data_IF_124439350480
#
_entry.id   IF_124439350480
#
_cell.length_a   1.000
_cell.length_b   1.000
_cell.length_c   1.000
_cell.angle_alpha   90.00
_cell.angle_beta   90.00
_cell.angle_gamma   90.00
#
_symmetry.space_group_name_H-M   'P 1'
#
loop_
_entity.id
_entity.type
_entity.pdbx_description
1 polymer ?
#
# COMPACT_ATOMS: atom_id res chain seq x y z
N UNK A 1 -38.28 -21.10 -21.23
CA UNK A 1 -37.74 -20.32 -20.61
C UNK A 1 -38.94 -19.38 -19.43
N UNK A 2 -38.64 -19.36 -18.47
CA UNK A 2 -39.21 -18.70 -17.29
C UNK A 2 -39.93 -17.46 -17.90
N UNK A 3 -40.65 -16.64 -18.09
CA UNK A 3 -41.28 -15.39 -18.45
C UNK A 3 -40.40 -14.30 -17.46
N UNK A 4 -40.55 -12.91 -17.80
CA UNK A 4 -39.51 -12.14 -17.31
C UNK A 4 -40.21 -11.95 -15.56
N UNK A 5 -41.32 -11.57 -15.90
CA UNK A 5 -42.06 -11.09 -14.72
C UNK A 5 -42.42 -12.27 -13.64
N UNK A 6 -42.36 -13.54 -13.36
CA UNK A 6 -41.75 -14.37 -12.87
C UNK A 6 -40.60 -14.18 -12.38
N UNK A 7 -39.17 -13.81 -12.86
CA UNK A 7 -38.32 -13.56 -12.70
C UNK A 7 -37.76 -12.39 -11.70
N UNK A 8 -38.42 -11.23 -12.14
CA UNK A 8 -38.33 -10.46 -11.39
C UNK A 8 -39.06 -10.16 -9.98
N UNK A 9 -40.43 -10.97 -10.00
CA UNK A 9 -40.60 -11.34 -8.94
C UNK A 9 -40.09 -12.05 -7.85
N UNK A 10 -39.23 -13.61 -8.37
CA UNK A 10 -38.19 -14.24 -7.55
C UNK A 10 -36.91 -12.72 -7.40
N UNK A 11 -36.99 -12.42 -7.93
CA UNK A 11 -35.23 -11.74 -7.73
C UNK A 11 -35.73 -10.11 -6.66
N UNK A 12 -37.18 -9.91 -6.75
CA UNK A 12 -37.45 -8.81 -5.25
C UNK A 12 -37.20 -9.55 -4.48
N UNK A 13 -37.08 -10.49 -3.86
CA UNK A 13 -36.68 -11.28 -2.00
C UNK A 13 -35.31 -11.51 -1.95
N UNK A 14 -34.37 -11.20 -3.36
CA UNK A 14 -33.13 -11.27 -2.70
C UNK A 14 -32.45 -9.95 -2.22
N UNK A 15 -31.54 -10.27 -1.31
CA UNK A 15 -30.92 -9.40 -1.12
C UNK A 15 -29.94 -8.68 -1.77
N UNK A 16 -29.07 -7.71 -1.50
CA UNK A 16 -28.28 -6.84 -2.50
C UNK A 16 -27.16 -7.70 -2.98
N UNK A 17 -26.88 -8.27 -2.20
CA UNK A 17 -25.23 -9.31 -2.52
C UNK A 17 -25.87 -10.48 -3.53
N UNK A 18 -26.62 -10.67 -3.31
CA UNK A 18 -27.50 -12.05 -4.50
C UNK A 18 -28.36 -11.33 -5.48
N UNK A 19 -28.84 -10.22 -5.62
CA UNK A 19 -28.84 -9.63 -6.75
C UNK A 19 -27.64 -9.19 -7.63
N UNK A 20 -26.72 -8.65 -6.86
CA UNK A 20 -25.34 -8.46 -7.73
C UNK A 20 -25.20 -9.71 -8.34
N UNK A 21 -25.22 -10.74 -7.82
CA UNK A 21 -24.42 -11.87 -8.48
C UNK A 21 -25.17 -12.50 -9.36
N UNK A 22 -26.33 -12.58 -9.28
CA UNK A 22 -27.40 -13.04 -10.27
C UNK A 22 -27.33 -12.04 -11.40
N UNK A 23 -27.01 -10.78 -11.49
CA UNK A 23 -26.79 -9.91 -12.47
C UNK A 23 -25.66 -10.27 -13.32
N UNK A 24 -24.63 -10.94 -12.79
CA UNK A 24 -23.72 -11.65 -13.02
C UNK A 24 -23.77 -12.94 -14.11
N UNK A 25 -24.86 -13.44 -14.51
CA UNK A 25 -25.05 -14.56 -14.93
C UNK A 25 -25.33 -14.84 -16.28
N UNK A 26 -25.79 -14.01 -16.91
CA UNK A 26 -25.97 -13.90 -18.01
C UNK A 26 -26.59 -11.96 -18.15
N UNK A 27 -26.85 -11.32 -19.84
CA UNK A 27 -26.98 -10.15 -20.24
C UNK A 27 -28.68 -10.10 -19.63
N UNK A 28 -29.46 -10.95 -20.08
CA UNK A 28 -30.73 -10.67 -19.64
C UNK A 28 -30.70 -10.69 -18.09
N UNK A 29 -30.31 -11.70 -17.54
CA UNK A 29 -30.56 -11.03 -15.57
C UNK A 29 -30.15 -10.17 -14.85
N UNK A 30 -28.86 -9.14 -15.91
CA UNK A 30 -28.03 -8.20 -15.56
C UNK A 30 -29.17 -7.32 -16.15
N UNK A 31 -30.05 -6.85 -16.94
CA UNK A 31 -31.46 -6.30 -17.13
C UNK A 31 -32.01 -6.26 -15.91
N UNK A 32 -32.87 -7.64 -15.40
CA UNK A 32 -33.79 -7.54 -14.62
C UNK A 32 -33.41 -7.40 -13.13
N UNK A 33 -32.14 -7.62 -13.21
CA UNK A 33 -31.05 -7.27 -11.67
C UNK A 33 -31.08 -5.97 -11.59
N UNK A 34 -30.93 -4.90 -12.53
CA UNK A 34 -30.84 -3.79 -12.19
C UNK A 34 -31.98 -2.95 -12.30
N UNK A 35 -33.38 -3.85 -12.36
CA UNK A 35 -34.82 -2.94 -11.77
C UNK A 35 -34.74 -2.25 -10.69
N UNK A 36 -34.94 -0.82 -11.22
CA UNK A 36 -34.92 0.68 -10.27
C UNK A 36 -36.14 -0.06 -9.17
N UNK A 37 -37.16 -0.43 -9.19
CA UNK A 37 -37.91 -0.92 -8.56
C UNK A 37 -37.39 -1.65 -7.09
N UNK A 38 -36.44 -2.63 -7.25
CA UNK A 38 -36.15 -3.64 -6.95
C UNK A 38 -35.01 -2.46 -5.93
N UNK A 39 -34.20 -2.44 -6.52
CA UNK A 39 -32.90 -1.01 -5.90
C UNK A 39 -33.49 -0.56 -5.27
N UNK A 40 -34.39 0.56 -5.32
CA UNK A 40 -35.16 1.69 -4.38
C UNK A 40 -35.26 0.65 -2.89
N UNK A 41 -36.01 0.06 -3.19
CA UNK A 41 -36.69 -0.97 -2.15
C UNK A 41 -35.27 -1.10 -1.45
N UNK A 42 -34.22 -2.06 -1.96
CA UNK A 42 -33.03 -2.36 -0.94
C UNK A 42 -32.71 -1.10 -0.32
N UNK A 43 -32.53 -0.21 -1.01
CA UNK A 43 -31.64 1.42 -0.90
C UNK A 43 -32.74 2.20 0.35
N UNK A 44 -33.45 1.80 0.10
CA UNK A 44 -34.99 2.82 1.14
C UNK A 44 -34.61 1.58 2.54
N UNK A 45 -34.35 0.36 2.50
CA UNK A 45 -34.15 -0.31 3.90
C UNK A 45 -32.91 -0.28 4.57
N UNK A 46 -31.55 0.22 3.87
CA UNK A 46 -30.74 0.20 4.09
C UNK A 46 -30.31 1.73 4.64
N UNK A 47 -30.71 2.81 3.90
CA UNK A 47 -30.18 4.14 4.17
C UNK A 47 -31.49 5.35 4.90
N UNK A 48 -32.75 4.43 4.77
CA UNK A 48 -33.72 5.62 5.62
C UNK A 48 -33.40 5.14 7.14
N UNK A 49 -33.19 6.51 7.80
CA UNK A 49 -33.54 6.28 9.25
C UNK A 49 -34.55 5.49 9.88
N UNK A 50 -34.68 4.32 10.56
CA UNK A 50 -35.67 3.88 10.93
C UNK A 50 -36.15 4.73 11.94
N UNK A 51 -37.74 5.16 11.55
CA UNK A 51 -38.79 5.76 12.44
C UNK A 51 -38.44 5.51 13.61
N UNK A 52 -37.92 5.51 14.93
CA UNK A 52 -38.11 5.51 16.02
C UNK A 52 -39.24 5.93 16.80
N UNK A 53 -40.49 5.23 16.79
CA UNK A 53 -41.59 5.38 17.30
C UNK A 53 -41.35 6.11 18.61
N UNK A 54 -40.68 7.17 19.08
CA UNK A 54 -40.84 7.51 20.24
C UNK A 54 -41.95 8.94 19.73
N UNK A 55 -43.10 8.51 20.61
CA UNK A 55 -44.33 9.70 20.70
C UNK A 55 -43.90 11.03 21.10
N UNK A 56 -43.36 12.19 20.28
CA UNK A 56 -43.60 13.19 20.84
C UNK A 56 -44.84 13.99 20.04
N UNK A 57 -45.85 14.60 20.53
CA UNK A 57 -46.83 15.36 19.93
C UNK A 57 -46.36 16.63 19.54
N UNK A 58 -45.73 17.33 18.65
CA UNK A 58 -45.94 18.40 18.23
C UNK A 58 -45.57 18.52 16.43
N UNK A 59 -46.23 19.16 16.29
CA UNK A 59 -46.09 19.93 14.50
C UNK A 59 -45.75 19.48 13.56
N UNK A 60 -47.15 19.45 12.60
CA UNK A 60 -47.03 19.28 11.63
C UNK A 60 -46.11 20.06 10.79
N UNK A 61 -45.56 19.36 10.14
CA UNK A 61 -44.13 19.72 8.75
C UNK A 61 -44.43 18.17 7.81
N UNK A 62 -45.44 18.33 6.68
CA UNK A 62 -45.44 17.45 5.86
C UNK A 62 -44.14 17.40 4.83
N UNK A 63 -43.37 16.28 5.66
CA UNK A 63 -42.18 15.75 4.47
C UNK A 63 -43.04 14.54 3.53
N UNK A 64 -43.49 15.16 2.36
CA UNK A 64 -43.38 14.88 1.20
C UNK A 64 -43.58 13.31 1.25
N UNK A 65 -44.70 12.25 0.95
CA UNK A 65 -44.42 10.89 0.24
C UNK A 65 -43.46 11.01 -1.02
N UNK A 66 -42.13 10.38 -0.56
CA UNK A 66 -41.34 9.88 -2.23
C UNK A 66 -42.72 9.41 -3.22
N UNK A 67 -42.33 10.62 -3.94
CA UNK A 67 -43.05 10.91 -5.15
C UNK A 67 -42.46 9.86 -6.20
N UNK A 68 -43.57 8.44 -6.34
CA UNK A 68 -43.99 7.49 -7.51
C UNK A 68 -43.79 7.34 -8.96
N UNK A 69 -43.59 9.22 -8.83
CA UNK A 69 -43.53 9.61 -10.38
C UNK A 69 -41.73 9.99 -10.75
N UNK A 70 -41.40 10.07 -9.81
CA UNK A 70 -39.81 10.44 -9.45
C UNK A 70 -39.13 9.39 -10.16
N UNK A 71 -39.97 7.75 -10.04
CA UNK A 71 -39.35 6.73 -10.43
C UNK A 71 -39.23 6.17 -11.67
N UNK A 72 -40.38 6.32 -12.09
CA UNK A 72 -40.40 6.03 -14.00
C UNK A 72 -39.15 6.89 -14.96
N UNK A 73 -38.97 8.16 -14.73
CA UNK A 73 -38.00 9.11 -15.52
C UNK A 73 -36.46 8.85 -15.41
N UNK A 74 -35.71 7.66 -14.40
CA UNK A 74 -34.89 7.40 -14.06
C UNK A 74 -34.18 6.60 -15.19
N UNK A 75 -32.97 6.61 -15.79
CA UNK A 75 -32.20 5.48 -16.61
C UNK A 75 -32.16 4.10 -15.57
N UNK A 76 -32.40 3.57 -16.40
CA UNK A 76 -31.90 1.73 -15.99
C UNK A 76 -30.84 1.51 -15.00
N UNK A 77 -30.92 0.93 -13.40
CA UNK A 77 -30.11 1.09 -12.75
C UNK A 77 -29.44 2.30 -11.92
N UNK A 78 -30.36 3.07 -12.27
CA UNK A 78 -30.17 4.06 -11.67
C UNK A 78 -29.80 4.13 -9.96
N UNK A 79 -30.93 3.27 -9.33
CA UNK A 79 -30.97 3.28 -7.80
C UNK A 79 -29.45 1.91 -7.43
N UNK A 80 -29.11 0.86 -8.51
CA UNK A 80 -28.36 -0.02 -8.22
C UNK A 80 -27.29 1.06 -8.32
N UNK A 81 -26.51 1.77 -8.73
CA UNK A 81 -25.53 2.80 -8.76
C UNK A 81 -25.70 3.71 -7.85
N UNK A 82 -26.47 4.28 -7.57
CA UNK A 82 -26.70 5.32 -5.86
C UNK A 82 -26.24 4.15 -4.70
N UNK A 83 -27.09 2.79 -4.70
CA UNK A 83 -26.83 2.30 -3.13
C UNK A 83 -25.30 1.78 -3.32
N UNK A 84 -24.52 1.41 -4.70
CA UNK A 84 -23.06 0.97 -4.44
C UNK A 84 -22.54 1.96 -4.28
N UNK A 85 -22.84 3.27 -4.70
CA UNK A 85 -22.03 4.69 -3.89
C UNK A 85 -22.31 4.66 -2.87
N UNK A 86 -23.21 5.09 -2.35
CA UNK A 86 -23.44 4.98 -1.10
C UNK A 86 -23.18 4.16 -0.27
N UNK A 87 -23.02 3.07 -0.41
CA UNK A 87 -22.39 1.70 0.18
C UNK A 87 -20.31 1.78 0.41
N UNK A 88 -19.69 2.18 -0.76
CA UNK A 88 -18.58 2.71 -0.87
C UNK A 88 -18.32 3.92 -0.19
N UNK A 89 -19.35 5.10 0.33
CA UNK A 89 -18.97 6.09 0.72
C UNK A 89 -19.09 5.71 2.48
N UNK A 90 -20.16 5.15 2.95
CA UNK A 90 -20.20 4.54 4.59
C UNK A 90 -18.96 3.84 4.73
N UNK A 91 -18.14 2.31 3.85
CA UNK A 91 -17.40 1.94 4.24
C UNK A 91 -16.10 2.70 4.45
N UNK A 92 -15.93 3.72 3.22
CA UNK A 92 -15.08 4.55 3.50
C UNK A 92 -14.75 6.06 4.92
N UNK A 93 -15.99 6.01 5.22
CA UNK A 93 -16.12 7.05 6.26
C UNK A 93 -15.97 6.01 7.43
N UNK A 94 -16.14 4.93 7.66
CA UNK A 94 -15.89 3.79 8.80
C UNK A 94 -14.29 3.31 8.84
N UNK A 95 -13.84 2.83 7.71
CA UNK A 95 -12.37 2.85 7.55
C UNK A 95 -11.49 4.01 8.22
N UNK A 96 -12.23 5.67 7.43
CA UNK A 96 -11.50 6.41 8.20
C UNK A 96 -11.41 6.77 9.67
N UNK A 97 -12.34 6.54 9.98
CA UNK A 97 -12.83 6.88 11.88
C UNK A 97 -11.58 6.19 12.31
N UNK A 98 -11.27 4.92 11.79
CA UNK A 98 -10.18 3.76 12.76
C UNK A 98 -8.81 3.89 12.01
N UNK A 99 -8.45 5.22 11.44
CA UNK A 99 -7.29 5.28 10.93
C UNK A 99 -6.94 6.98 11.57
N UNK A 100 -7.82 7.05 12.46
CA UNK A 100 -7.94 8.96 12.55
C UNK A 100 -6.79 9.36 14.08
N UNK A 101 -6.60 8.24 15.17
CA UNK A 101 -5.62 8.52 16.00
C UNK A 101 -4.36 7.62 15.26
N UNK A 102 -3.79 8.69 15.21
CA UNK A 102 -2.32 8.92 14.83
C UNK A 102 -1.07 8.53 15.99
N UNK A 103 0.12 7.78 15.63
CA UNK A 103 1.50 7.51 16.73
C UNK A 103 1.97 8.97 16.48
N UNK A 104 2.61 9.57 17.51
CA UNK A 104 3.08 11.03 17.63
C UNK A 104 4.88 10.80 17.00
N UNK A 105 5.18 9.55 16.91
CA UNK A 105 6.45 9.24 16.42
C UNK A 105 6.79 8.68 15.10
N UNK A 106 5.42 8.03 14.58
CA UNK A 106 5.54 7.74 13.37
C UNK A 106 4.77 8.65 12.37
N UNK A 107 3.91 9.31 12.73
CA UNK A 107 2.67 10.03 11.94
C UNK A 107 1.94 9.08 11.19
N UNK A 108 1.72 8.18 11.72
CA UNK A 108 1.18 6.71 11.05
C UNK A 108 -0.45 6.50 11.72
N UNK A 109 -1.54 6.17 11.16
CA UNK A 109 -1.99 5.64 11.78
C UNK A 109 -1.67 4.87 12.66
N UNK A 110 -2.16 4.35 14.16
CA UNK A 110 -2.13 3.54 15.13
C UNK A 110 -2.40 2.12 15.10
N UNK A 111 -3.65 1.97 14.04
CA UNK A 111 -4.97 1.59 14.10
C UNK A 111 -4.99 0.14 12.72
N UNK A 112 -4.01 0.79 12.16
CA UNK A 112 -3.83 -0.13 10.52
C UNK A 112 -3.91 -1.89 10.09
N UNK A 113 -3.53 -2.18 11.00
CA UNK A 113 -3.80 -3.91 11.33
C UNK A 113 -5.15 -4.32 11.65
N UNK A 114 -5.98 -3.34 12.37
CA UNK A 114 -7.26 -3.38 12.54
C UNK A 114 -8.18 -3.22 11.73
N UNK A 115 -7.90 -1.69 11.24
CA UNK A 115 -8.60 -1.05 10.01
C UNK A 115 -8.45 -2.05 9.08
N UNK A 116 -7.58 -2.63 8.24
CA UNK A 116 -7.46 -3.40 7.96
C UNK A 116 -8.49 -4.91 8.13
N UNK A 117 -7.88 -5.41 8.86
CA UNK A 117 -9.06 -6.57 9.44
C UNK A 117 -10.61 -6.11 9.28
N UNK A 118 -10.89 -5.18 9.78
CA UNK A 118 -12.12 -4.12 9.69
C UNK A 118 -12.79 -3.96 7.99
N UNK A 119 -12.09 -3.59 7.40
CA UNK A 119 -12.33 -3.54 6.14
C UNK A 119 -12.39 -4.81 4.88
N UNK A 120 -12.09 -6.02 5.91
CA UNK A 120 -12.14 -6.94 4.61
C UNK A 120 -11.08 -7.35 3.74
N UNK A 121 -10.37 -5.93 3.97
CA UNK A 121 -8.68 -5.58 2.95
C UNK A 121 -8.21 -6.69 2.60
N UNK A 122 -8.44 -7.06 1.33
CA UNK A 122 -6.96 -8.16 1.20
C UNK A 122 -6.44 -7.92 -0.41
N UNK A 123 -4.66 -8.32 -0.52
CA UNK A 123 -4.22 -7.95 -1.90
C UNK A 123 -4.08 -8.97 -2.67
N UNK A 124 -4.15 -8.61 -3.96
CA UNK A 124 -3.84 -10.12 -4.92
C UNK A 124 -3.08 -9.39 -6.06
N UNK A 125 -2.61 -10.06 -6.66
CA UNK A 125 -1.30 -9.92 -8.07
C UNK A 125 -2.45 -10.62 -9.40
N UNK A 126 -2.93 -10.23 -10.11
CA UNK A 126 -3.05 -10.34 -11.87
C UNK A 126 -1.91 -10.54 -12.87
N UNK A 127 -1.14 -11.79 -12.91
CA UNK A 127 -0.36 -11.90 -14.00
C UNK A 127 -1.16 -11.79 -15.37
N UNK A 128 -1.35 -11.11 -16.59
CA UNK A 128 -1.34 -10.92 -17.66
C UNK A 128 -0.44 -11.92 -18.31
N UNK A 129 -0.54 -12.49 -19.54
CA UNK A 129 0.10 -13.37 -20.76
C UNK A 129 0.08 -12.09 -21.65
N UNK A 130 0.78 -12.71 -22.68
CA UNK A 130 0.98 -12.08 -23.85
C UNK A 130 -0.16 -11.67 -25.09
N UNK A 131 -1.18 -13.07 -24.69
CA UNK A 131 -2.41 -13.46 -25.19
C UNK A 131 -3.04 -12.98 -24.52
N UNK A 132 -3.42 -11.66 -23.33
CA UNK A 132 -4.27 -11.11 -22.67
C UNK A 132 -4.86 -12.27 -21.80
N UNK A 133 -4.57 -13.29 -21.47
CA UNK A 133 -5.03 -14.11 -20.52
C UNK A 133 -4.97 -13.83 -18.85
N UNK A 134 -5.77 -13.62 -18.09
CA UNK A 134 -5.60 -13.14 -16.78
C UNK A 134 -5.60 -14.67 -16.03
N UNK A 135 -4.04 -14.57 -15.27
CA UNK A 135 -4.03 -15.69 -13.79
C UNK A 135 -4.29 -14.71 -12.74
N UNK A 136 -5.04 -15.10 -11.73
CA UNK A 136 -5.18 -14.55 -10.62
C UNK A 136 -4.89 -15.25 -9.22
N UNK A 137 -3.84 -14.44 -8.50
CA UNK A 137 -3.09 -14.92 -7.34
C UNK A 137 -3.90 -14.36 -5.70
N UNK A 138 -4.57 -15.50 -5.60
CA UNK A 138 -5.27 -14.53 -4.42
C UNK A 138 -4.49 -15.15 -3.28
N UNK A 139 -4.20 -16.18 -2.95
CA UNK A 139 -3.31 -16.83 -1.49
C UNK A 139 -2.16 -15.58 -1.67
N UNK A 140 -2.37 -15.03 -0.06
CA UNK A 140 -0.72 -14.48 0.30
C UNK A 140 -0.60 -14.88 1.96
N UNK A 141 0.91 -14.66 2.29
CA UNK A 141 0.90 -14.32 3.37
C UNK A 141 1.33 -12.94 3.59
N UNK A 142 0.97 -12.65 5.08
CA UNK A 142 0.57 -10.72 5.47
C UNK A 142 1.69 -11.17 6.34
N UNK A 143 2.68 -10.32 6.66
CA UNK A 143 3.66 -9.92 7.73
C UNK A 143 3.45 -8.33 8.31
N UNK A 144 2.72 -8.02 9.23
CA UNK A 144 2.90 -6.52 9.39
C UNK A 144 3.35 -6.45 10.38
N UNK A 145 4.23 -5.01 10.01
CA UNK A 145 5.12 -4.44 11.19
C UNK A 145 4.34 -2.89 11.81
N UNK A 146 5.17 -2.34 11.86
CA UNK A 146 4.92 -0.91 12.60
C UNK A 146 4.28 0.28 11.81
N UNK A 147 5.12 -0.01 10.71
CA UNK A 147 5.61 1.11 9.77
C UNK A 147 4.75 0.60 8.39
N UNK A 148 5.01 -0.59 7.65
CA UNK A 148 4.64 -1.38 6.68
C UNK A 148 3.79 -2.73 6.81
N UNK A 149 2.90 -3.22 5.53
CA UNK A 149 3.27 -4.97 5.49
C UNK A 149 3.91 -5.13 4.31
N UNK A 150 4.04 -6.56 4.72
CA UNK A 150 4.90 -6.94 3.34
C UNK A 150 3.81 -8.38 3.08
N UNK A 151 4.02 -8.03 2.02
CA UNK A 151 2.87 -9.30 1.03
C UNK A 151 3.67 -10.67 0.37
N UNK A 152 3.64 -11.47 0.21
CA UNK A 152 4.31 -12.32 0.13
C UNK A 152 3.32 -13.56 -0.77
N UNK A 153 2.78 -13.94 -2.38
CA UNK A 153 2.28 -14.20 -2.60
C UNK A 153 3.40 -15.98 -3.60
N UNK A 154 2.64 -17.05 -3.16
CA UNK A 154 3.40 -18.04 -3.77
C UNK A 154 2.25 -18.55 -4.51
N UNK A 155 2.44 -19.96 -5.20
CA UNK A 155 1.64 -20.80 -6.16
C UNK A 155 2.15 -21.81 -6.57
N UNK A 156 1.71 -22.81 -6.45
CA UNK A 156 2.07 -23.81 -7.44
C UNK A 156 1.78 -24.27 -9.03
N UNK A 157 1.11 -23.26 -9.24
CA UNK A 157 0.90 -23.43 -10.84
C UNK A 157 1.09 -22.08 -11.05
N UNK A 158 2.07 -21.65 -11.07
CA UNK A 158 2.74 -20.27 -11.96
C UNK A 158 2.70 -20.19 -13.71
N UNK A 159 2.31 -19.36 -14.15
CA UNK A 159 2.38 -19.41 -15.67
C UNK A 159 3.78 -19.26 -15.99
N UNK A 160 3.96 -19.99 -17.18
CA UNK A 160 5.48 -19.80 -17.76
C UNK A 160 6.06 -18.20 -17.52
N UNK A 161 7.25 -18.19 -17.39
CA UNK A 161 7.59 -16.59 -17.32
C UNK A 161 7.59 -15.84 -18.42
N UNK A 162 8.26 -16.82 -19.80
CA UNK A 162 8.40 -16.07 -21.27
C UNK A 162 6.85 -16.19 -21.65
N UNK A 163 5.80 -16.39 -20.57
CA UNK A 163 4.58 -15.94 -21.66
C UNK A 163 3.84 -14.69 -20.75
N UNK A 164 4.33 -14.19 -20.26
CA UNK A 164 4.02 -13.14 -19.16
C UNK A 164 4.16 -11.91 -19.93
N UNK A 165 4.02 -10.68 -19.51
CA UNK A 165 3.70 -9.41 -20.08
C UNK A 165 3.98 -8.25 -18.35
N UNK A 166 2.90 -8.52 -18.53
CA UNK A 166 2.42 -7.55 -16.89
C UNK A 166 1.79 -8.62 -16.09
N UNK A 167 2.22 -7.75 -14.48
CA UNK A 167 1.73 -7.57 -13.17
C UNK A 167 0.88 -6.73 -12.99
N UNK A 168 0.05 -6.56 -12.26
CA UNK A 168 -1.09 -5.61 -11.60
C UNK A 168 -0.81 -6.38 -10.12
N UNK A 169 -1.21 -5.10 -9.32
CA UNK A 169 -1.26 -5.58 -7.99
C UNK A 169 -2.30 -4.40 -7.94
N UNK A 170 -3.44 -5.12 -6.88
CA UNK A 170 -5.00 -4.58 -6.62
C UNK A 170 -4.82 -4.99 -5.02
N UNK A 171 -5.36 -3.64 -4.13
CA UNK A 171 -6.37 -4.46 -3.40
C UNK A 171 -7.52 -4.27 -3.38
N UNK A 172 -8.23 -5.31 -2.90
CA UNK A 172 -9.47 -6.30 -2.86
C UNK A 172 -10.15 -5.88 -2.09
N UNK A 173 -11.53 -5.81 -1.81
CA UNK A 173 -12.36 -5.60 -0.43
C UNK A 173 -14.13 -5.72 -1.01
N UNK A 174 -14.28 -6.52 -0.22
CA UNK A 174 -15.81 -6.68 0.25
C UNK A 174 -16.83 -4.92 -0.70
N UNK A 175 -17.63 -5.44 -1.29
CA UNK A 175 -18.54 -3.97 -2.17
C UNK A 175 -19.75 -4.32 -0.95
N UNK A 176 -20.19 -5.02 -0.39
CA UNK A 176 -20.76 -4.90 0.72
C UNK A 176 -20.53 -5.76 2.18
N UNK A 177 -20.66 -5.26 2.77
CA UNK A 177 -19.70 -5.56 4.39
C UNK A 177 -20.75 -6.24 5.04
N UNK A 178 -20.71 -7.57 5.11
CA UNK A 178 -21.64 -8.31 5.78
C UNK A 178 -21.57 -8.17 7.03
N UNK A 179 -22.78 -7.89 7.59
CA UNK A 179 -23.09 -7.51 9.38
C UNK A 179 -22.62 -9.37 9.54
N UNK A 180 -22.67 -10.18 9.31
CA UNK A 180 -22.28 -11.91 9.70
C UNK A 180 -20.82 -11.69 9.37
N UNK A 181 -19.83 -12.47 10.65
CA UNK A 181 -18.43 -12.38 11.27
C UNK A 181 -17.45 -12.89 9.95
N UNK A 182 -17.70 -13.28 9.21
CA UNK A 182 -17.09 -14.15 8.12
C UNK A 182 -17.52 -13.51 6.56
N UNK A 183 -16.55 -12.54 6.26
CA UNK A 183 -16.62 -11.82 4.83
C UNK A 183 -16.90 -13.17 4.03
N UNK A 184 -18.45 -13.25 3.29
CA UNK A 184 -18.70 -14.16 2.03
C UNK A 184 -17.46 -14.09 1.03
N UNK A 185 -16.61 -15.08 0.86
CA UNK A 185 -15.96 -15.29 -0.10
C UNK A 185 -16.27 -14.92 -1.26
N UNK A 186 -17.28 -15.24 -1.43
CA UNK A 186 -18.29 -15.50 -3.02
C UNK A 186 -18.88 -13.87 -2.99
N UNK A 187 -18.93 -13.31 -2.21
CA UNK A 187 -19.48 -11.80 -2.65
C UNK A 187 -18.95 -11.08 -3.78
N UNK A 188 -19.67 -9.99 -4.24
CA UNK A 188 -19.11 -9.02 -5.08
C UNK A 188 -17.93 -8.61 -4.37
N UNK A 189 -16.41 -7.75 -5.33
CA UNK A 189 -15.48 -7.70 -4.72
C UNK A 189 -14.83 -5.93 -5.98
N UNK A 190 -14.67 -5.25 -4.31
CA UNK A 190 -14.23 -4.05 -5.60
C UNK A 190 -12.50 -4.32 -5.55
N UNK A 191 -11.91 -4.17 -6.73
CA UNK A 191 -10.73 -3.66 -6.99
C UNK A 191 -10.20 -2.45 -7.33
N UNK A 192 -8.83 -2.08 -6.05
CA UNK A 192 -8.01 -0.72 -6.43
C UNK A 192 -7.04 -1.24 -6.73
N UNK A 193 -6.58 -0.47 -8.25
CA UNK A 193 -5.31 -0.73 -8.43
C UNK A 193 -4.26 -0.02 -7.89
N UNK A 194 -3.01 -0.51 -7.54
CA UNK A 194 -1.94 -0.34 -6.56
C UNK A 194 -0.83 -0.15 -7.67
N UNK A 195 -0.33 -0.73 -8.37
CA UNK A 195 0.99 -0.66 -9.32
C UNK A 195 0.48 -1.73 -10.03
N UNK A 196 1.65 -1.09 -11.67
CA UNK A 196 1.62 -1.96 -12.44
C UNK A 196 3.03 -2.13 -12.75
N UNK A 197 3.10 -3.73 -13.43
CA UNK A 197 4.52 -3.73 -13.50
C UNK A 197 5.24 -4.83 -14.55
N UNK A 198 5.63 -4.44 -15.63
CA UNK A 198 6.18 -5.20 -16.85
C UNK A 198 7.11 -6.28 -16.43
N UNK A 199 6.88 -7.40 -16.71
CA UNK A 199 7.29 -8.85 -17.30
C UNK A 199 8.24 -9.37 -17.94
N UNK A 200 7.95 -8.58 -19.07
CA UNK A 200 8.29 -8.88 -20.67
C UNK A 200 10.07 -8.61 -20.20
N UNK A 201 11.03 -9.94 -20.43
CA UNK A 201 12.49 -10.03 -20.54
C UNK A 201 12.92 -9.93 -18.85
N UNK A 202 12.16 -10.24 -17.66
CA UNK A 202 12.93 -10.11 -16.03
C UNK A 202 14.27 -10.16 -16.36
N UNK A 203 14.97 -11.27 -16.53
CA UNK A 203 16.23 -11.59 -16.22
C UNK A 203 17.01 -11.08 -16.91
N UNK A 204 16.72 -10.18 -17.95
CA UNK A 204 17.65 -9.48 -18.81
C UNK A 204 17.27 -7.69 -18.38
N UNK A 205 15.99 -6.74 -18.16
CA UNK A 205 15.66 -6.12 -17.96
C UNK A 205 16.28 -5.26 -16.44
N UNK A 206 16.06 -6.77 -15.28
CA UNK A 206 16.02 -6.32 -13.80
C UNK A 206 17.41 -6.70 -13.75
N UNK A 207 17.72 -6.33 -12.35
CA UNK A 207 18.68 -6.23 -11.48
C UNK A 207 18.65 -7.26 -10.52
N UNK A 208 19.37 -8.55 -10.71
CA UNK A 208 19.41 -9.28 -9.82
C UNK A 208 19.39 -8.73 -7.89
N UNK A 209 19.07 -8.49 -7.04
CA UNK A 209 19.54 -8.04 -6.09
C UNK A 209 19.86 -8.97 -5.09
N UNK A 210 19.52 -10.63 -5.30
CA UNK A 210 20.47 -11.42 -4.20
C UNK A 210 20.11 -12.66 -5.10
N UNK A 211 20.83 -13.59 -3.89
CA UNK A 211 20.18 -15.15 -4.19
C UNK A 211 20.17 -15.72 -3.10
N UNK A 212 19.69 -17.14 -2.80
CA UNK A 212 20.27 -18.20 -1.75
C UNK A 212 20.45 -19.50 -2.73
N UNK A 213 20.27 -20.60 -2.17
CA UNK A 213 20.68 -21.62 -2.90
C UNK A 213 19.46 -22.57 -3.54
N UNK A 214 18.68 -21.79 -3.34
CA UNK A 214 17.23 -21.92 -3.99
C UNK A 214 17.11 -21.12 -5.18
N UNK A 215 16.26 -20.09 -4.79
CA UNK A 215 16.24 -18.90 -5.55
C UNK A 215 16.75 -17.94 -5.73
N UNK A 216 16.98 -17.18 -6.95
CA UNK A 216 17.23 -15.73 -7.42
C UNK A 216 16.32 -14.56 -7.20
N UNK A 217 16.64 -13.81 -6.74
CA UNK A 217 15.79 -11.99 -6.52
C UNK A 217 16.06 -11.24 -7.65
N UNK A 218 14.98 -10.84 -7.72
CA UNK A 218 14.78 -9.78 -8.75
C UNK A 218 13.98 -8.41 -8.19
N UNK A 219 14.52 -7.37 -8.23
CA UNK A 219 13.80 -5.75 -7.86
C UNK A 219 13.12 -5.62 -9.44
N UNK A 220 11.73 -5.36 -9.09
CA UNK A 220 11.04 -4.45 -10.03
C UNK A 220 10.69 -2.72 -9.58
N UNK A 221 10.87 -1.97 -10.16
CA UNK A 221 10.14 -0.84 -9.22
C UNK A 221 8.71 -0.83 -9.36
N UNK A 222 7.85 0.43 -9.04
CA UNK A 222 7.96 0.50 -7.37
C UNK A 222 7.54 -0.70 -6.60
N UNK A 223 9.38 -1.24 -5.79
CA UNK A 223 9.50 -2.55 -4.32
C UNK A 223 8.62 -3.58 -4.63
N UNK A 224 8.51 -4.23 -5.84
CA UNK A 224 8.19 -5.43 -5.94
C UNK A 224 9.54 -6.12 -6.29
N UNK A 225 9.65 -7.92 -5.67
CA UNK A 225 10.09 -8.72 -6.18
C UNK A 225 9.64 -9.54 -6.52
N UNK A 226 10.92 -10.38 -7.72
CA UNK A 226 10.24 -11.79 -7.85
C UNK A 226 11.42 -12.71 -7.69
N UNK A 227 10.93 -13.78 -6.90
CA UNK A 227 11.90 -14.83 -6.62
C UNK A 227 12.01 -15.74 -7.79
N UNK A 228 12.59 -15.77 -8.03
CA UNK A 228 12.95 -17.20 -9.34
C UNK A 228 13.83 -18.10 -9.23
N UNK A 229 13.21 -19.88 -8.99
CA UNK A 229 13.58 -20.81 -8.72
C UNK A 229 14.86 -21.02 -10.12
N UNK A 230 16.39 -21.33 -9.03
CA UNK A 230 17.38 -21.03 -10.10
C UNK A 230 17.73 -22.21 -10.93
N UNK A 231 16.91 -23.53 -10.94
CA UNK A 231 16.98 -24.58 -11.73
C UNK A 231 16.00 -24.46 -12.73
N UNK A 232 14.92 -24.22 -12.83
CA UNK A 232 14.05 -23.81 -13.61
C UNK A 232 13.52 -22.63 -14.31
N UNK A 233 14.23 -21.19 -13.75
CA UNK A 233 14.09 -20.00 -14.26
C UNK A 233 12.09 -19.93 -14.34
N UNK A 234 11.42 -20.53 -12.96
CA UNK A 234 10.42 -20.12 -12.57
C UNK A 234 9.91 -19.53 -11.76
N UNK A 235 8.82 -19.09 -11.76
CA UNK A 235 8.32 -18.40 -10.25
C UNK A 235 7.85 -18.97 -9.16
N UNK A 236 9.12 -18.54 -8.75
CA UNK A 236 8.51 -19.18 -6.74
C UNK A 236 7.64 -18.59 -6.11
N UNK A 237 7.97 -17.08 -5.60
CA UNK A 237 7.19 -16.39 -5.34
C UNK A 237 6.98 -14.85 -5.98
N UNK A 238 6.14 -14.16 -5.14
CA UNK A 238 5.66 -12.26 -5.51
C UNK A 238 6.11 -11.68 -4.16
N UNK A 239 6.82 -10.84 -3.70
CA UNK A 239 6.84 -9.90 -2.87
C UNK A 239 7.00 -9.04 -2.77
N UNK A 240 5.75 -7.99 -1.81
CA UNK A 240 5.44 -6.69 -2.50
C UNK A 240 5.81 -6.26 -0.32
N UNK A 241 6.42 -5.02 -0.33
CA UNK A 241 6.28 -3.85 1.25
C UNK A 241 5.82 -3.00 0.97
N UNK A 242 4.10 -2.74 1.57
CA UNK A 242 3.34 -1.22 1.31
C UNK A 242 3.40 -1.12 2.28
N UNK A 243 4.12 0.50 2.70
CA UNK A 243 4.17 1.74 3.74
C UNK A 243 2.94 1.87 4.19
N UNK A 244 2.28 2.33 5.70
CA UNK A 244 1.22 2.75 5.45
C UNK A 244 0.40 3.89 5.64
N UNK A 245 1.70 4.83 5.05
CA UNK A 245 1.07 5.98 4.53
C UNK A 245 0.16 5.97 3.38
N UNK A 246 -0.94 6.12 3.55
CA UNK A 246 -1.97 6.16 2.43
C UNK A 246 -2.85 5.01 1.95
N UNK A 247 -2.15 3.74 2.44
CA UNK A 247 -2.18 2.34 2.22
C UNK A 247 -4.15 2.05 2.31
N UNK A 248 -4.78 2.31 2.74
CA UNK A 248 -5.95 2.37 3.09
C UNK A 248 -6.72 3.00 1.88
N UNK A 249 -6.31 4.36 1.45
CA UNK A 249 -7.20 5.15 0.34
C UNK A 249 -6.38 4.27 -1.03
N UNK A 250 -5.51 3.81 -1.01
CA UNK A 250 -4.58 3.63 -2.70
C UNK A 250 -5.14 2.12 -2.60
N UNK A 251 -5.66 1.82 -1.54
CA UNK A 251 -6.14 -0.04 -1.76
C UNK A 251 -7.80 0.24 -1.91
N UNK A 252 -8.12 0.64 -1.63
CA UNK A 252 -9.75 1.10 -1.63
C UNK A 252 -10.38 2.07 -2.32
N UNK A 253 -10.02 3.36 -2.38
CA UNK A 253 -10.87 4.34 -3.40
C UNK A 253 -10.34 4.44 -4.81
N UNK A 254 -9.02 3.50 -5.41
CA UNK A 254 -8.97 3.27 -6.80
C UNK A 254 -9.99 2.51 -7.81
N UNK A 255 -9.95 2.42 -8.70
CA UNK A 255 -10.45 1.47 -9.35
C UNK A 255 -9.76 0.38 -10.16
N UNK A 256 -10.14 -0.40 -10.73
CA UNK A 256 -9.50 -1.88 -11.35
C UNK A 256 -8.59 -0.64 -12.68
N UNK A 257 -8.62 0.04 -13.20
CA UNK A 257 -7.84 0.66 -14.66
C UNK A 257 -6.87 2.13 -14.06
N UNK A 258 -7.15 2.44 -12.71
CA UNK A 258 -7.10 4.02 -12.44
C UNK A 258 -6.95 3.56 -11.16
N UNK A 259 -5.46 3.91 -11.00
CA UNK A 259 -4.72 4.24 -9.32
C UNK A 259 -5.31 5.31 -8.39
N UNK A 260 -5.77 5.56 -7.42
CA UNK A 260 -6.31 6.23 -6.49
C UNK A 260 -5.05 7.33 -6.82
N UNK A 261 -5.41 9.10 -7.13
CA UNK A 261 -4.80 10.13 -7.11
C UNK A 261 -5.12 10.72 -5.55
N UNK A 262 -3.68 10.89 -4.95
CA UNK A 262 -3.56 11.89 -3.87
C UNK A 262 -3.91 13.01 -4.18
N UNK A 263 -4.36 13.66 -3.61
CA UNK A 263 -5.09 14.90 -2.97
C UNK A 263 -3.65 16.09 -3.15
N UNK A 264 -4.21 17.18 -4.05
CA UNK A 264 -2.54 18.02 -4.04
C UNK A 264 -2.45 18.51 -2.16
N UNK A 265 -1.21 18.44 -2.23
CA UNK A 265 -0.95 19.36 -1.07
C UNK A 265 -0.86 20.66 -1.15
N UNK A 266 -1.91 21.55 -0.11
CA UNK A 266 -1.65 23.35 -0.29
C UNK A 266 -0.95 23.44 0.71
N UNK A 267 0.19 24.20 -0.01
CA UNK A 267 1.13 24.73 0.76
C UNK A 267 0.67 25.98 2.12
N UNK A 268 1.48 25.97 3.45
CA UNK A 268 0.95 26.99 4.09
C UNK A 268 2.51 27.61 3.81
N UNK A 269 2.35 28.95 3.91
CA UNK A 269 3.54 29.80 3.89
C UNK A 269 3.82 30.46 4.77
N UNK A 270 5.12 30.26 5.31
CA UNK A 270 5.48 30.67 6.50
C UNK A 270 6.77 32.29 5.67
N UNK A 271 5.84 33.14 5.74
CA UNK A 271 6.88 34.64 5.81
C UNK A 271 8.26 35.14 6.18
N UNK A 272 7.78 34.40 8.01
CA UNK A 272 8.43 34.95 9.24
C UNK A 272 9.60 33.81 8.69
N UNK A 273 10.24 32.83 8.44
CA UNK A 273 11.23 31.91 8.64
C UNK A 273 11.74 32.38 7.32
N UNK A 274 13.05 32.34 7.10
CA UNK A 274 14.25 32.46 5.65
C UNK A 274 14.54 31.19 5.56
N UNK A 275 14.52 30.31 6.50
CA UNK A 275 14.91 28.88 6.33
C UNK A 275 13.26 27.76 5.92
N UNK A 276 12.28 28.45 6.57
CA UNK A 276 11.04 27.43 6.16
C UNK A 276 11.11 26.55 5.45
N UNK A 277 11.10 25.16 5.59
CA UNK A 277 10.97 23.97 4.55
C UNK A 277 12.50 22.99 4.97
N UNK A 278 13.80 23.68 5.60
CA UNK A 278 14.88 23.30 5.65
C UNK A 278 15.06 22.45 7.08
N UNK A 279 14.27 22.80 8.17
CA UNK A 279 14.75 22.02 9.71
C UNK A 279 13.10 21.12 10.10
N UNK A 280 13.70 20.87 11.54
CA UNK A 280 12.45 20.16 11.61
C UNK A 280 11.89 19.00 10.91
N UNK A 281 12.51 18.25 10.70
CA UNK A 281 12.42 16.96 9.77
C UNK A 281 12.91 15.95 10.66
N UNK A 282 11.46 14.60 10.87
CA UNK A 282 11.62 13.72 11.83
C UNK A 282 11.46 12.62 11.44
N UNK A 283 12.46 12.12 10.85
CA UNK A 283 12.80 10.43 10.62
C UNK A 283 12.35 9.36 11.56
N UNK A 284 11.37 8.71 11.18
CA UNK A 284 11.29 7.51 11.67
C UNK A 284 11.89 6.32 10.31
N UNK A 285 13.25 5.41 11.08
CA UNK A 285 13.57 4.07 9.99
C UNK A 285 13.57 2.80 10.57
N UNK A 286 12.46 2.13 10.01
CA UNK A 286 12.56 0.27 10.01
C UNK A 286 13.23 -0.20 9.09
N UNK A 287 14.23 -0.89 9.25
CA UNK A 287 14.97 -2.24 8.82
C UNK A 287 14.50 -3.24 8.97
N UNK A 288 13.95 -4.02 8.03
CA UNK A 288 13.67 -5.70 8.56
C UNK A 288 13.66 -6.52 7.53
N UNK A 289 13.67 -7.92 7.72
CA UNK A 289 13.83 -9.08 6.96
C UNK A 289 12.40 -9.70 6.68
N UNK A 290 11.04 -8.70 6.89
CA UNK A 290 10.04 -9.42 7.37
C UNK A 290 9.56 -10.48 8.26
N UNK A 291 10.54 -11.53 8.77
CA UNK A 291 10.00 -11.79 9.82
C UNK A 291 10.86 -11.04 11.19
N UNK A 292 12.16 -10.71 11.27
CA UNK A 292 12.79 -10.13 12.50
C UNK A 292 12.87 -8.36 11.80
N UNK A 293 13.18 -7.81 12.96
CA UNK A 293 13.57 -6.22 13.03
C UNK A 293 15.08 -5.76 12.89
N UNK A 294 15.76 -5.25 12.39
CA UNK A 294 16.93 -5.29 12.61
C UNK A 294 17.10 -3.81 13.08
N UNK A 295 16.67 -2.65 13.20
CA UNK A 295 16.79 -1.95 13.61
C UNK A 295 15.32 -1.09 13.63
N UNK A 296 15.17 -0.06 14.53
CA UNK A 296 13.75 0.69 14.53
C UNK A 296 14.26 1.79 15.22
N UNK A 297 14.09 2.58 14.77
CA UNK A 297 14.88 4.38 15.39
C UNK A 297 14.04 5.60 15.12
N UNK A 298 13.74 6.12 15.16
CA UNK A 298 13.61 7.66 15.91
C UNK A 298 14.68 8.69 15.91
N UNK A 299 14.83 9.96 15.09
CA UNK A 299 15.49 10.46 14.81
C UNK A 299 15.07 11.83 14.97
N UNK A 300 14.94 13.13 15.50
CA UNK A 300 14.54 14.42 15.32
C UNK A 300 15.39 15.45 15.18
N UNK A 301 14.37 16.60 14.70
CA UNK A 301 15.14 18.06 14.47
C UNK A 301 16.27 17.95 13.74
N UNK A 302 16.31 17.15 12.56
CA UNK A 302 16.92 17.16 11.34
C UNK A 302 16.84 18.31 10.04
N UNK A 303 18.18 18.73 10.09
CA UNK A 303 17.55 19.80 9.24
C UNK A 303 18.76 19.96 8.14
N UNK A 304 18.63 21.00 6.67
CA UNK A 304 19.61 21.62 6.57
C UNK A 304 20.48 22.81 6.20
N UNK A 305 21.74 23.63 6.26
CA UNK A 305 21.52 24.67 6.10
C UNK A 305 21.51 24.88 4.66
N UNK A 306 20.84 26.41 4.11
CA UNK A 306 20.15 26.47 3.06
C UNK A 306 22.07 27.06 1.79
N UNK A 307 22.99 27.21 2.63
CA UNK A 307 24.30 26.90 1.92
C UNK A 307 24.67 25.57 1.33
N UNK A 308 24.13 24.41 2.06
CA UNK A 308 24.55 22.96 2.31
C UNK A 308 23.64 22.09 1.04
N UNK A 309 22.81 22.57 -0.12
CA UNK A 309 21.82 22.69 -0.78
C UNK A 309 22.90 22.33 -1.88
N UNK A 310 22.46 21.43 -2.76
CA UNK A 310 23.66 21.17 -3.83
C UNK A 310 22.64 19.70 -4.74
N UNK A 311 22.84 20.10 -5.87
CA UNK A 311 22.62 19.27 -6.97
C UNK A 311 21.30 19.53 -7.07
N UNK A 312 20.39 20.53 -6.80
CA UNK A 312 18.95 19.97 -6.62
C UNK A 312 18.38 19.05 -5.49
N UNK A 313 19.38 19.15 -4.26
CA UNK A 313 18.71 18.23 -2.84
C UNK A 313 19.43 19.08 -1.78
N UNK A 314 18.50 18.77 -0.99
CA UNK A 314 18.82 19.21 0.66
C UNK A 314 19.17 18.03 1.05
N UNK A 315 20.32 17.93 2.14
CA UNK A 315 21.30 16.91 2.60
C UNK A 315 20.82 16.88 4.06
N UNK A 316 20.15 16.08 4.94
CA UNK A 316 19.85 15.52 5.99
C UNK A 316 20.62 14.57 6.39
N UNK A 317 21.40 14.89 7.23
CA UNK A 317 22.56 14.24 7.62
C UNK A 317 21.89 13.35 9.18
N UNK A 318 21.63 12.34 9.38
CA UNK A 318 20.93 11.35 10.86
C UNK A 318 21.79 10.69 11.29
N UNK A 319 22.82 10.13 10.89
CA UNK A 319 24.04 9.53 11.41
C UNK A 319 25.52 10.03 10.80
N UNK A 320 26.47 10.57 11.39
CA UNK A 320 27.87 11.13 10.81
C UNK A 320 28.48 9.92 10.62
N UNK A 321 29.85 9.85 9.56
CA UNK A 321 31.01 9.31 9.79
C UNK A 321 31.74 9.92 11.21
N UNK A 322 31.69 11.41 11.27
CA UNK A 322 32.53 12.11 12.03
C UNK A 322 32.14 11.49 13.63
N UNK A 323 31.01 10.90 13.95
CA UNK A 323 30.51 11.12 15.67
C UNK A 323 30.01 10.05 15.58
N UNK A 324 31.38 9.05 16.04
CA UNK A 324 31.37 7.34 16.74
C UNK A 324 30.38 7.03 17.94
N UNK A 325 29.64 8.06 18.43
CA UNK A 325 28.94 8.37 19.68
C UNK A 325 27.41 7.77 18.93
N UNK A 326 27.70 8.44 17.60
CA UNK A 326 25.98 7.82 17.10
C UNK A 326 25.65 6.42 16.02
N UNK A 327 26.98 6.25 16.13
CA UNK A 327 26.84 4.91 15.10
C UNK A 327 26.13 3.72 15.56
N UNK A 328 25.16 2.95 15.28
CA UNK A 328 23.74 2.37 15.49
C UNK A 328 24.40 0.86 15.06
N UNK A 329 23.91 0.01 16.33
CA UNK A 329 24.15 -1.51 16.05
C UNK A 329 23.09 -1.67 15.73
N UNK A 330 23.61 -2.94 14.68
CA UNK A 330 21.85 -3.70 13.74
C UNK A 330 21.80 -4.75 14.30
N UNK A 331 20.89 -5.15 14.84
CA UNK A 331 20.28 -6.56 15.45
C UNK A 331 19.66 -7.68 14.47
N UNK A 332 21.03 -8.83 14.80
CA UNK A 332 21.49 -9.79 14.31
C UNK A 332 21.69 -9.78 12.70
N UNK A 333 21.95 -10.89 12.10
CA UNK A 333 22.24 -11.23 10.67
C UNK A 333 21.14 -10.43 9.73
N UNK A 334 21.55 -9.77 8.90
CA UNK A 334 20.71 -9.55 7.35
C UNK A 334 20.58 -10.29 6.84
N UNK A 335 19.06 -10.00 5.89
CA UNK A 335 19.01 -10.95 5.42
C UNK A 335 17.03 -10.90 5.24
N UNK A 336 16.51 -11.19 3.79
CA UNK A 336 15.16 -10.87 3.38
C UNK A 336 14.64 -12.59 3.54
N UNK A 337 13.80 -12.81 4.52
CA UNK A 337 13.40 -14.29 4.75
C UNK A 337 12.16 -14.28 3.88
N UNK A 338 11.86 -15.47 2.93
CA UNK A 338 11.01 -15.90 1.95
C UNK A 338 10.74 -17.71 2.47
N UNK A 339 9.04 -18.01 2.18
CA UNK A 339 8.75 -19.03 2.83
C UNK A 339 7.55 -18.96 1.46
N UNK A 340 7.46 -20.46 0.68
CA UNK A 340 6.45 -21.12 0.14
C UNK A 340 5.60 -22.26 1.15
N UNK A 341 5.06 -23.03 0.37
CA UNK A 341 4.04 -23.97 1.06
C UNK A 341 5.11 -25.35 1.70
N UNK A 342 6.12 -24.90 0.82
CA UNK A 342 7.69 -26.59 1.01
C UNK A 342 8.29 -26.21 1.27
N UNK A 343 9.17 -24.82 0.93
CA UNK A 343 10.34 -24.40 1.13
C UNK A 343 10.48 -22.90 1.77
N UNK A 344 11.39 -22.86 2.79
CA UNK A 344 11.99 -21.45 2.80
C UNK A 344 12.98 -21.28 3.06
N UNK A 345 13.22 -19.98 2.96
CA UNK A 345 14.35 -19.68 2.98
C UNK A 345 14.87 -18.16 3.50
N UNK A 346 16.58 -17.73 2.91
CA UNK A 346 16.66 -16.04 3.31
C UNK A 346 17.77 -15.63 2.25
N UNK A 347 17.05 -14.43 2.17
CA UNK A 347 18.70 -14.05 1.02
C UNK A 347 19.20 -13.46 1.81
N UNK A 348 20.72 -13.35 1.93
CA UNK A 348 21.28 -13.08 2.59
C UNK A 348 21.65 -11.74 1.95
N UNK A 349 22.31 -10.66 2.72
CA UNK A 349 22.53 -8.82 2.37
C UNK A 349 21.31 -8.00 1.56
N UNK A 350 19.90 -9.05 1.35
CA UNK A 350 18.48 -8.17 1.25
C UNK A 350 17.61 -7.90 1.87
N UNK A 351 17.01 -6.35 1.99
CA UNK A 351 16.20 -6.55 3.38
C UNK A 351 15.41 -5.34 3.00
N UNK A 352 14.17 -4.73 3.64
CA UNK A 352 13.06 -3.89 3.89
C UNK A 352 13.57 -2.95 4.00
N UNK A 353 13.81 -1.77 3.75
CA UNK A 353 14.17 -0.07 4.50
C UNK A 353 12.29 -0.05 4.52
N UNK A 354 12.37 0.86 5.39
CA UNK A 354 10.46 1.52 5.67
C UNK A 354 11.18 2.95 6.17
N UNK A 355 10.88 4.09 5.07
CA UNK A 355 11.44 5.15 5.85
C UNK A 355 9.83 6.17 5.85
N UNK A 356 9.85 6.99 6.91
CA UNK A 356 8.76 7.78 6.98
C UNK A 356 9.37 8.86 7.61
N UNK A 357 9.56 10.11 6.69
CA UNK A 357 9.89 11.31 7.04
C UNK A 357 8.86 12.38 7.15
N UNK A 358 8.50 13.15 8.53
CA UNK A 358 7.64 13.83 9.24
C UNK A 358 8.33 15.33 8.71
N UNK A 359 7.30 16.13 8.34
CA UNK A 359 7.49 17.64 8.29
C UNK A 359 7.58 18.36 9.69
N UNK A 360 7.87 19.51 9.86
CA UNK A 360 7.69 20.35 11.46
C UNK A 360 6.53 19.65 12.06
N UNK A 361 5.50 19.83 11.75
CA UNK A 361 4.12 19.81 11.87
C UNK A 361 4.15 18.34 11.95
N UNK A 362 4.67 17.37 12.15
CA UNK A 362 4.73 15.80 12.30
C UNK A 362 3.70 15.02 11.12
N UNK A 363 3.42 15.67 9.61
CA UNK A 363 2.98 15.56 9.19
C UNK A 363 3.60 14.71 8.12
N UNK A 364 3.48 13.47 7.66
CA UNK A 364 4.08 12.58 6.54
C UNK A 364 4.61 12.84 5.23
N UNK A 365 5.60 13.50 5.06
CA UNK A 365 6.41 14.25 4.24
C UNK A 365 7.38 13.60 3.05
N UNK A 366 7.54 12.36 3.05
CA UNK A 366 8.46 11.39 2.48
C UNK A 366 8.40 10.38 3.14
N UNK A 367 7.64 8.75 2.09
CA UNK A 367 7.24 7.82 3.30
C UNK A 367 7.53 6.69 1.64
N UNK A 368 8.45 5.70 2.42
CA UNK A 368 8.21 4.62 1.44
C UNK A 368 8.87 3.52 2.14
N UNK A 369 8.12 2.04 1.48
CA UNK A 369 8.61 0.67 1.75
C UNK A 369 9.36 0.00 0.51
N UNK A 370 10.71 -0.14 0.89
CA UNK A 370 11.29 -0.86 -0.27
C UNK A 370 12.46 -1.62 -0.01
N UNK A 371 12.28 -2.93 -0.81
CA UNK A 371 13.37 -4.07 -0.49
C UNK A 371 14.42 -3.20 -1.23
N UNK A 372 15.83 -3.57 -0.54
CA UNK A 372 17.33 -2.81 -0.65
C UNK A 372 18.15 -3.70 -0.18
N UNK A 373 19.56 -3.74 -1.18
CA UNK A 373 20.33 -4.96 -1.08
C UNK A 373 21.91 -4.06 -0.75
N UNK A 374 22.90 -4.15 0.18
CA UNK A 374 24.06 -4.37 0.45
C UNK A 374 25.27 -4.35 -0.48
N UNK A 375 25.74 -3.40 -0.97
CA UNK A 375 27.07 -3.42 -2.00
C UNK A 375 28.29 -3.42 -0.87
N UNK A 376 28.96 -4.23 -1.18
CA UNK A 376 30.81 -4.28 -0.56
C UNK A 376 31.32 -2.78 -1.20
N UNK A 377 31.54 -2.02 -0.30
CA UNK A 377 32.27 -0.78 -0.75
C UNK A 377 33.45 -1.09 -0.96
N UNK A 378 34.21 -0.74 -2.62
CA UNK A 378 35.33 -0.30 -2.95
C UNK A 378 36.57 0.33 -2.75
N UNK A 379 35.61 1.46 -0.99
CA UNK A 379 36.84 2.56 -0.39
C UNK A 379 37.19 2.33 0.46
N UNK A 380 38.26 2.15 0.69
CA UNK A 380 39.51 1.95 1.68
C UNK A 380 38.77 2.67 3.13
N UNK A 381 39.20 1.28 4.18
CA UNK A 381 38.67 1.60 5.42
C UNK A 381 38.92 3.03 5.80
N UNK A 382 40.35 3.46 5.22
CA UNK A 382 41.45 4.05 5.63
C UNK A 382 40.74 5.77 6.18
N UNK A 383 39.36 5.73 6.49
CA UNK A 383 38.58 6.59 6.83
C UNK A 383 37.57 6.48 8.28
N UNK A 384 37.74 5.44 8.83
CA UNK A 384 37.01 4.86 10.05
C UNK A 384 37.95 4.25 10.90
N UNK A 385 37.68 4.64 12.27
CA UNK A 385 38.09 4.09 13.30
C UNK A 385 38.24 2.46 13.45
N UNK A 386 36.90 2.25 12.59
CA UNK A 386 36.71 0.29 12.66
C UNK A 386 37.55 -0.23 11.66
N UNK A 387 38.16 -1.42 11.74
CA UNK A 387 39.00 -2.68 11.33
C UNK A 387 37.57 -3.62 10.30
N UNK A 388 37.23 -3.33 9.39
CA UNK A 388 35.71 -4.40 8.95
C UNK A 388 35.63 -3.72 7.75
N UNK A 389 35.35 -4.73 6.29
CA UNK A 389 34.41 -4.42 5.52
C UNK A 389 33.16 -3.62 5.63
N UNK A 390 33.26 -2.62 4.72
CA UNK A 390 32.21 -1.35 4.61
C UNK A 390 31.32 -1.87 3.71
N UNK A 391 29.82 -1.57 3.49
CA UNK A 391 28.53 -1.99 2.70
C UNK A 391 28.08 -0.83 2.56
N UNK A 392 27.48 -0.21 1.21
CA UNK A 392 26.51 1.05 0.88
C UNK A 392 25.39 -0.19 0.56
N UNK A 393 24.09 1.06 0.89
CA UNK A 393 22.96 0.50 0.67
C UNK A 393 22.24 1.72 0.13
N UNK A 394 21.49 1.61 -1.04
CA UNK A 394 21.33 3.53 -1.98
C UNK A 394 19.83 2.74 -1.73
N UNK A 395 18.47 3.86 -1.83
CA UNK A 395 17.36 3.90 -2.55
C UNK A 395 17.43 5.49 -3.23
N UNK A 396 16.42 5.58 -4.08
CA UNK A 396 16.26 6.21 -4.42
C UNK A 396 15.12 6.21 -5.52
N UNK A 397 14.57 7.69 -5.49
CA UNK A 397 12.86 7.74 -6.48
C UNK A 397 12.59 9.27 -7.08
N UNK A 398 11.54 9.94 -7.18
CA UNK A 398 11.71 11.18 -7.69
C UNK A 398 11.71 11.42 -7.00
N UNK A 399 11.47 11.31 -5.71
CA UNK A 399 11.48 12.39 -4.34
C UNK A 399 12.59 12.82 -3.57
N UNK A 400 13.57 11.61 -3.35
CA UNK A 400 14.58 11.96 -2.54
C UNK A 400 15.63 10.30 -2.98
N UNK A 401 16.51 10.60 -1.86
CA UNK A 401 17.48 9.39 -1.74
C UNK A 401 17.90 9.19 -0.52
N UNK A 402 18.24 7.84 0.23
CA UNK A 402 18.78 7.69 1.47
C UNK A 402 19.99 6.87 1.15
N UNK A 403 21.30 7.06 1.92
CA UNK A 403 22.02 6.38 1.54
C UNK A 403 22.72 6.07 2.88
N UNK A 404 22.80 4.86 3.09
CA UNK A 404 23.12 3.86 4.09
C UNK A 404 24.95 3.58 4.39
N UNK A 405 25.80 3.42 5.17
CA UNK A 405 26.87 3.26 4.96
C UNK A 405 27.45 2.37 6.30
N UNK A 406 27.34 0.79 6.12
CA UNK A 406 28.09 0.06 6.98
C UNK A 406 28.81 -0.47 7.21
N UNK A 407 29.10 -1.10 8.14
CA UNK A 407 30.65 -1.53 8.94
C UNK A 407 30.29 -2.96 9.45
N UNK A 408 30.76 -4.13 9.16
CA UNK A 408 30.97 -5.41 9.50
C UNK A 408 31.58 -5.18 10.38
N UNK A 409 31.62 -5.81 11.70
CA UNK A 409 32.79 -5.81 12.72
C UNK A 409 32.83 -7.61 12.63
N UNK A 410 33.92 -8.00 12.65
CA UNK A 410 34.24 -9.64 12.60
C UNK A 410 34.20 -9.79 14.19
N UNK A 411 34.54 -9.08 15.06
CA UNK A 411 34.76 -9.42 16.68
C UNK A 411 33.64 -9.63 17.21
N UNK A 412 32.69 -8.45 16.64
CA UNK A 412 31.08 -8.73 17.41
C UNK A 412 30.48 -9.44 16.55
N UNK A 413 30.43 -9.60 15.48
CA UNK A 413 30.06 -10.12 13.86
C UNK A 413 28.17 -9.42 13.92
N UNK A 414 28.71 -7.98 13.78
CA UNK A 414 27.64 -7.39 14.15
C UNK A 414 27.79 -6.44 12.84
N UNK A 415 26.33 -5.68 12.26
CA UNK A 415 27.06 -4.61 11.66
C UNK A 415 26.35 -3.29 11.84
N UNK A 416 27.33 -2.40 11.76
CA UNK A 416 27.17 -0.96 12.59
C UNK A 416 26.65 0.14 11.44
N UNK A 417 25.69 0.82 11.76
CA UNK A 417 25.66 1.87 10.47
C UNK A 417 26.09 3.38 11.16
N UNK A 418 27.54 3.69 10.60
CA UNK A 418 28.51 4.71 10.21
C UNK A 418 27.85 6.00 9.87
N UNK A 419 27.43 5.63 8.34
CA UNK A 419 26.51 6.89 8.07
C UNK A 419 25.46 6.56 7.50
N UNK A 420 24.40 7.65 7.85
CA UNK A 420 22.69 7.33 7.10
C UNK A 420 22.67 9.24 6.70
N UNK A 421 22.59 9.30 5.57
CA UNK A 421 22.34 10.67 4.95
C UNK A 421 20.51 10.34 3.86
N UNK A 422 20.14 11.75 4.30
CA UNK A 422 18.56 11.70 3.41
C UNK A 422 19.14 12.54 2.47
N UNK A 423 18.52 12.52 0.92
CA UNK A 423 18.92 13.88 0.29
C UNK A 423 17.36 13.76 -0.30
N UNK A 424 16.56 15.13 0.08
CA UNK A 424 14.98 15.36 -0.55
C UNK A 424 15.22 16.32 -1.79
N UNK A 425 14.70 16.07 -2.32
CA UNK A 425 14.78 17.11 -3.73
C UNK A 425 14.16 18.22 -3.69
N UNK A 426 14.96 19.25 -3.84
CA UNK A 426 13.85 20.80 -3.68
C UNK A 426 12.78 21.18 -4.53
N UNK A 427 12.66 19.94 -5.41
CA UNK A 427 11.41 20.22 -6.05
C UNK A 427 10.80 19.98 -5.06
N UNK A 428 10.97 18.30 -4.52
CA UNK A 428 9.70 18.44 -3.24
C UNK A 428 9.25 19.40 -2.17
N UNK A 429 10.22 19.60 -1.64
CA UNK A 429 10.18 21.13 -0.88
C UNK A 429 9.63 22.17 -1.10
N UNK A 430 10.05 22.82 -2.17
CA UNK A 430 9.63 23.31 -2.94
C UNK A 430 7.72 23.36 -2.83
N UNK A 431 6.91 22.19 -3.56
CA UNK A 431 5.94 21.90 -3.78
C UNK A 431 5.13 21.74 -2.46
N UNK A 432 5.91 21.45 -1.65
CA UNK A 432 5.16 21.45 0.45
C UNK A 432 5.30 22.23 0.86
N UNK A 433 6.19 23.22 0.69
CA UNK A 433 6.17 24.55 1.41
C UNK A 433 5.98 25.51 0.89
N UNK A 434 5.59 25.84 -0.28
CA UNK A 434 5.79 26.88 -1.08
C UNK A 434 6.91 27.75 -1.76
N UNK A 435 8.18 27.30 -1.43
CA UNK A 435 9.46 27.89 -1.14
C UNK A 435 10.04 27.82 -2.35
N UNK A 436 10.77 28.51 -2.77
CA UNK A 436 12.05 28.29 -4.19
C UNK A 436 13.29 28.11 -3.54
N UNK A 437 13.64 26.84 -3.84
CA UNK A 437 15.19 26.10 -3.34
C UNK A 437 15.71 25.95 -4.82
#
# INVERSE_FOLDING_TARGET
SMPSEMLMKIFSYLDAVSLLCVGCVNKHFYHLASDNGIWLKIYSSCFQPKRTIWKMKSKQTETAPLDCTALRDRKPGYWKKEYIFKQIATVKNRVMQLVKPVDPYTGLPCKNKEAIKASGLSWIIVLKDKNGKEHVVEKANLSFKDTSVTILWYSTNWPCLDVLSTLKLFGVMPLLPDQSRDPSKNGPRRRSLIAEYHLANLTESSVAVGADKLVQLFSLNPGLLVGLWKEKNEIAFVMVSLHYHQLLERSTLGSATVQYALPPNEPVLDDVDPEYGLHDYNLHLDMHGGSCTYLCGTFKSLFCRKGDIANGYLRLTVVSLKDNTKHLPLIGTLGLSWETDVFKGNIKDCYVMDVTLLDETGKPFWCFSAPVYMELSSRASSLYDYMGHIYTTDYADSEGKVSVELVWLEETKEYFIVNLVLYISTKKVNNWYGTNY
#
